data_IF_588675438035
#
_entry.id   IF_588675438035
#
_cell.length_a   1.000
_cell.length_b   1.000
_cell.length_c   1.000
_cell.angle_alpha   90.00
_cell.angle_beta   90.00
_cell.angle_gamma   90.00
#
_symmetry.space_group_name_H-M   'P 1'
#
loop_
_entity.id
_entity.type
_entity.pdbx_description
1 polymer ?
#
# COMPACT_ATOMS: atom_id res chain seq x y z
N UNK A 1 34.25 -23.29 25.15
CA UNK A 1 34.05 -23.53 26.72
C UNK A 1 35.21 -24.42 27.18
N UNK A 2 36.56 -24.05 27.25
CA UNK A 2 37.82 -24.28 27.74
C UNK A 2 38.35 -23.19 28.54
N UNK A 3 37.94 -21.80 27.99
CA UNK A 3 38.31 -20.54 28.60
C UNK A 3 37.65 -19.98 29.19
N UNK A 4 36.47 -20.43 29.59
CA UNK A 4 35.64 -19.73 30.88
C UNK A 4 35.56 -20.28 32.03
N UNK A 5 36.22 -21.82 31.83
CA UNK A 5 36.04 -22.73 33.22
C UNK A 5 37.48 -22.32 33.70
N UNK A 6 38.35 -21.32 33.24
CA UNK A 6 39.93 -21.13 33.90
C UNK A 6 39.69 -20.10 34.74
N UNK A 7 38.89 -18.97 34.12
CA UNK A 7 38.29 -17.73 34.86
C UNK A 7 37.60 -17.90 35.99
N UNK A 8 36.91 -19.01 35.77
CA UNK A 8 36.02 -19.65 36.96
C UNK A 8 35.93 -19.78 38.26
N UNK A 9 37.41 -20.79 38.64
CA UNK A 9 38.05 -21.71 39.52
C UNK A 9 36.55 -22.86 39.99
N UNK A 10 35.93 -23.80 39.33
CA UNK A 10 35.26 -24.75 38.95
C UNK A 10 35.69 -25.92 39.15
N UNK A 11 35.91 -27.11 40.22
CA UNK A 11 36.24 -28.89 39.14
C UNK A 11 35.47 -29.03 38.51
N UNK A 12 35.82 -30.00 37.91
CA UNK A 12 34.66 -30.73 37.24
C UNK A 12 32.94 -31.59 37.39
N UNK A 13 33.14 -31.28 38.69
CA UNK A 13 31.15 -31.50 38.76
C UNK A 13 30.98 -30.63 39.37
N UNK A 14 30.91 -29.23 39.31
CA UNK A 14 29.90 -28.19 39.31
C UNK A 14 28.92 -27.21 38.40
N UNK A 15 27.94 -28.20 38.07
CA UNK A 15 26.75 -27.34 36.97
C UNK A 15 27.22 -25.71 36.96
N UNK A 16 27.37 -24.91 36.15
CA UNK A 16 27.54 -23.70 36.50
C UNK A 16 26.15 -23.14 36.05
N UNK A 17 25.17 -22.49 37.21
CA UNK A 17 24.12 -21.60 37.35
C UNK A 17 24.63 -20.57 36.33
N UNK A 18 23.57 -19.92 35.76
CA UNK A 18 23.35 -18.85 34.59
C UNK A 18 23.55 -17.48 35.71
N UNK A 19 22.91 -17.73 36.62
CA UNK A 19 23.36 -16.94 37.83
C UNK A 19 24.48 -16.35 38.43
N UNK A 20 25.70 -17.08 38.23
CA UNK A 20 27.16 -16.64 38.39
C UNK A 20 27.78 -16.03 37.34
N UNK A 21 27.46 -16.27 36.03
CA UNK A 21 27.80 -15.39 35.01
C UNK A 21 27.42 -14.19 34.75
N UNK A 22 26.33 -13.68 35.26
CA UNK A 22 25.23 -12.48 35.14
C UNK A 22 26.03 -11.92 36.16
N UNK A 23 26.41 -12.57 37.65
CA UNK A 23 27.26 -11.43 38.87
C UNK A 23 28.63 -11.18 38.39
N UNK A 24 29.36 -11.82 37.47
CA UNK A 24 30.55 -11.66 37.30
C UNK A 24 31.22 -10.93 35.65
N UNK A 25 30.16 -10.95 35.13
CA UNK A 25 29.96 -10.44 33.68
C UNK A 25 29.16 -9.21 33.77
N UNK A 26 29.79 -7.91 34.67
CA UNK A 26 29.04 -6.42 34.28
C UNK A 26 28.62 -6.20 33.42
N UNK A 27 27.34 -6.90 32.57
CA UNK A 27 26.33 -6.81 31.57
C UNK A 27 24.83 -6.10 31.77
N UNK A 28 25.15 -4.72 31.92
CA UNK A 28 23.93 -3.63 32.45
C UNK A 28 22.69 -4.39 31.85
N UNK A 29 21.76 -4.99 33.11
CA UNK A 29 20.58 -5.59 31.89
C UNK A 29 20.11 -4.40 31.21
N UNK A 30 19.39 -4.84 30.20
CA UNK A 30 18.84 -3.97 28.88
C UNK A 30 17.70 -3.03 29.48
N UNK A 31 16.83 -3.52 30.35
CA UNK A 31 15.72 -3.10 31.02
C UNK A 31 16.33 -1.81 32.03
N UNK A 32 17.68 -1.61 32.62
CA UNK A 32 18.26 -0.59 33.29
C UNK A 32 18.68 0.55 32.25
N UNK A 33 19.07 -0.06 31.16
CA UNK A 33 19.31 1.05 29.99
C UNK A 33 17.98 1.69 29.24
N UNK A 34 17.09 0.80 29.51
CA UNK A 34 15.38 1.27 28.69
C UNK A 34 15.20 2.18 30.20
N UNK A 35 15.25 2.03 31.24
CA UNK A 35 15.15 2.85 32.68
C UNK A 35 15.94 4.00 32.51
N UNK A 36 16.95 3.94 32.22
CA UNK A 36 17.82 5.38 31.81
C UNK A 36 17.39 6.65 30.93
N UNK A 37 17.38 5.47 29.51
CA UNK A 37 16.86 6.56 28.71
C UNK A 37 15.67 7.06 28.52
N UNK A 38 14.22 6.47 29.45
CA UNK A 38 13.06 6.40 29.62
C UNK A 38 13.20 7.94 30.70
N UNK A 39 13.93 7.89 31.60
CA UNK A 39 14.15 8.43 33.05
C UNK A 39 14.66 9.89 32.08
N UNK A 40 15.59 9.71 31.08
CA UNK A 40 16.34 11.00 30.70
C UNK A 40 15.48 11.82 29.66
N UNK A 41 14.66 10.64 28.62
CA UNK A 41 13.44 11.70 27.84
C UNK A 41 13.04 12.43 28.96
N UNK A 42 11.80 11.58 29.76
CA UNK A 42 10.99 12.01 30.80
C UNK A 42 11.59 13.26 31.49
N UNK A 43 12.64 13.65 31.70
CA UNK A 43 13.09 14.52 32.49
C UNK A 43 13.70 15.36 31.07
N UNK A 44 14.06 14.97 30.27
CA UNK A 44 13.91 16.39 29.04
C UNK A 44 12.70 16.95 28.72
N UNK A 45 11.79 16.13 28.29
CA UNK A 45 10.41 16.03 28.06
C UNK A 45 9.59 17.36 29.16
N UNK A 46 9.95 17.00 30.71
CA UNK A 46 9.36 17.79 31.63
C UNK A 46 10.06 19.30 31.79
N UNK A 47 11.30 19.14 31.46
CA UNK A 47 12.05 20.62 31.54
C UNK A 47 11.27 21.59 29.92
N UNK A 48 11.73 20.46 28.82
CA UNK A 48 10.97 21.32 27.73
C UNK A 48 9.53 21.52 27.47
N UNK A 49 8.67 21.07 28.20
CA UNK A 49 7.44 21.02 27.95
C UNK A 49 6.87 22.33 28.70
N UNK A 50 7.84 22.79 29.67
CA UNK A 50 7.63 24.22 30.28
C UNK A 50 8.34 25.42 30.01
N UNK A 51 9.38 25.04 29.16
CA UNK A 51 9.73 26.15 28.10
C UNK A 51 9.12 26.22 26.63
N UNK A 52 8.51 25.36 25.85
CA UNK A 52 7.51 25.56 24.98
C UNK A 52 6.90 26.17 24.80
N UNK A 53 7.42 27.83 25.24
CA UNK A 53 6.61 29.03 24.47
C UNK A 53 7.09 29.43 23.05
N UNK A 54 6.42 29.19 21.87
CA UNK A 54 6.68 30.01 20.63
C UNK A 54 6.49 31.04 21.02
N UNK A 55 7.62 32.30 20.82
CA UNK A 55 7.64 33.48 20.60
C UNK A 55 7.03 34.11 19.44
N UNK A 56 5.93 34.30 18.83
CA UNK A 56 5.74 34.57 17.47
C UNK A 56 4.43 35.53 18.03
N UNK A 57 4.48 36.56 17.70
CA UNK A 57 3.51 37.88 17.70
C UNK A 57 1.92 37.33 17.08
N UNK A 58 1.29 37.64 18.70
CA UNK A 58 -0.03 37.51 18.81
C UNK A 58 -0.80 35.95 19.31
N UNK A 59 -1.33 36.01 20.31
CA UNK A 59 -1.87 34.80 20.68
C UNK A 59 -1.80 33.26 19.69
N UNK A 60 -0.19 32.78 20.03
CA UNK A 60 -0.16 31.42 19.41
C UNK A 60 -0.28 30.80 21.13
N UNK A 61 -0.77 29.75 20.96
CA UNK A 61 -1.29 28.04 21.05
C UNK A 61 0.20 27.77 21.79
N UNK A 62 -0.16 27.40 23.56
CA UNK A 62 0.93 27.11 24.19
C UNK A 62 0.14 25.49 24.47
N UNK A 63 0.75 24.68 23.99
CA UNK A 63 0.83 23.04 24.09
C UNK A 63 1.37 22.84 25.69
N UNK A 64 0.10 22.33 26.63
CA UNK A 64 -0.06 22.14 28.04
C UNK A 64 -0.63 20.89 28.07
N UNK A 65 0.58 19.62 27.62
CA UNK A 65 -0.03 18.20 28.02
C UNK A 65 0.70 18.02 29.01
N UNK A 66 -0.89 18.32 30.43
CA UNK A 66 -0.41 17.89 31.43
C UNK A 66 -0.89 15.99 31.94
N UNK A 67 0.24 15.44 31.82
CA UNK A 67 0.41 14.25 32.35
C UNK A 67 -0.91 13.47 33.29
N UNK A 68 -1.95 13.48 32.90
CA UNK A 68 -2.89 12.91 33.93
C UNK A 68 -3.07 11.50 33.60
N UNK A 69 -3.76 10.80 34.13
CA UNK A 69 -3.53 9.17 33.83
C UNK A 69 -4.46 8.99 33.01
N UNK A 70 -5.25 9.92 32.57
CA UNK A 70 -6.27 10.51 31.25
C UNK A 70 -5.50 11.15 30.59
N UNK A 71 -4.98 10.70 28.96
CA UNK A 71 -4.41 11.22 28.14
C UNK A 71 -5.66 12.37 27.41
N UNK A 72 -5.72 13.52 28.24
CA UNK A 72 -6.46 14.34 27.36
C UNK A 72 -5.49 15.70 27.04
N UNK A 73 -5.49 16.03 25.57
CA UNK A 73 -5.04 16.74 25.40
C UNK A 73 -5.88 18.61 25.03
N UNK A 74 -5.01 19.30 25.96
CA UNK A 74 -6.26 20.57 26.06
C UNK A 74 -6.12 21.70 25.21
N UNK A 75 -6.59 21.69 23.74
CA UNK A 75 -6.42 23.33 23.23
C UNK A 75 -6.61 24.28 23.61
N UNK A 76 -6.42 25.63 23.47
CA UNK A 76 -6.66 26.77 24.08
C UNK A 76 -8.03 27.51 22.83
N UNK A 77 -8.86 27.83 23.25
CA UNK A 77 -9.77 27.63 21.88
C UNK A 77 -9.50 29.27 21.51
N UNK A 78 -9.89 29.54 20.09
CA UNK A 78 -9.95 30.39 19.47
C UNK A 78 -8.14 30.43 19.01
N UNK A 79 -7.52 29.68 19.16
CA UNK A 79 -5.82 30.10 18.38
C UNK A 79 -5.56 29.28 17.30
N UNK A 80 -4.57 30.00 16.04
CA UNK A 80 -4.42 29.08 14.92
C UNK A 80 -3.44 28.09 15.36
N UNK A 81 -3.99 27.21 14.24
CA UNK A 81 -3.22 25.54 14.26
C UNK A 81 -2.13 25.95 13.30
N UNK A 82 -0.76 25.45 14.10
CA UNK A 82 0.59 25.68 13.88
C UNK A 82 1.01 24.02 13.78
N UNK A 83 2.49 24.00 13.54
CA UNK A 83 3.22 22.97 13.66
C UNK A 83 4.11 23.21 15.19
N UNK A 84 4.08 22.36 15.97
CA UNK A 84 4.71 21.67 17.29
C UNK A 84 6.39 21.76 16.70
N UNK A 85 7.05 23.13 17.38
CA UNK A 85 8.57 22.96 16.52
C UNK A 85 8.75 24.22 15.52
N UNK A 86 7.78 25.19 15.38
CA UNK A 86 7.74 25.68 14.01
C UNK A 86 8.91 26.39 14.38
N UNK A 87 9.77 26.82 15.07
CA UNK A 87 10.78 27.84 15.39
C UNK A 87 11.96 26.86 15.05
N UNK A 88 11.99 25.97 14.56
CA UNK A 88 13.20 24.81 14.60
C UNK A 88 13.45 24.72 13.09
N UNK A 89 12.44 24.77 12.00
CA UNK A 89 12.47 24.73 10.57
C UNK A 89 12.88 26.20 10.16
N UNK A 90 13.01 27.27 11.15
CA UNK A 90 13.37 28.73 10.51
C UNK A 90 14.31 28.55 9.25
N UNK A 91 14.24 28.58 8.51
CA UNK A 91 15.26 29.01 7.06
C UNK A 91 15.96 28.29 6.88
N UNK A 92 15.30 26.28 7.48
CA UNK A 92 16.22 25.13 7.00
C UNK A 92 15.27 24.29 5.45
N UNK A 93 16.50 24.26 4.86
CA UNK A 93 16.48 23.94 4.01
C UNK A 93 15.79 22.32 3.69
N UNK A 94 16.40 21.63 4.61
CA UNK A 94 15.49 20.31 4.59
C UNK A 94 14.93 20.41 5.99
N UNK A 95 13.64 19.77 5.92
CA UNK A 95 12.64 19.78 6.77
C UNK A 95 11.97 18.34 6.97
N UNK A 96 11.99 17.73 8.53
CA UNK A 96 11.93 16.54 8.66
C UNK A 96 10.06 16.87 9.46
N UNK A 97 8.76 16.27 8.76
CA UNK A 97 7.26 16.45 9.64
C UNK A 97 7.16 14.56 10.17
N UNK A 98 7.11 14.62 11.55
CA UNK A 98 6.62 13.41 12.44
C UNK A 98 4.59 13.72 12.06
N UNK A 99 4.61 12.73 13.12
CA UNK A 99 2.99 12.51 13.23
C UNK A 99 2.94 12.84 14.89
N UNK A 100 3.47 12.58 15.80
CA UNK A 100 3.23 12.41 16.85
C UNK A 100 4.90 14.07 17.94
N UNK A 101 4.42 14.59 18.85
CA UNK A 101 5.18 15.65 19.48
C UNK A 101 6.21 14.90 20.49
N UNK A 102 6.42 13.40 20.59
CA UNK A 102 6.87 12.23 20.87
C UNK A 102 7.91 12.22 20.11
N UNK A 103 7.59 11.66 18.94
CA UNK A 103 8.36 11.77 17.77
C UNK A 103 9.28 12.53 17.56
N UNK A 104 8.83 13.92 17.85
CA UNK A 104 9.71 14.96 17.28
C UNK A 104 10.87 14.57 18.28
N UNK A 105 10.59 14.69 19.71
CA UNK A 105 11.33 14.64 20.61
C UNK A 105 12.29 13.57 20.58
N UNK A 106 11.87 12.30 19.94
CA UNK A 106 12.83 11.34 19.49
C UNK A 106 13.80 11.31 18.12
N UNK A 107 13.57 12.35 17.22
CA UNK A 107 13.98 13.03 16.89
C UNK A 107 15.15 14.00 16.99
N UNK A 108 15.08 14.66 17.57
CA UNK A 108 15.77 15.60 18.59
C UNK A 108 16.70 14.74 19.27
N UNK A 109 16.46 13.75 20.22
CA UNK A 109 17.19 12.93 21.10
C UNK A 109 18.39 12.58 19.62
N UNK A 110 17.91 11.95 18.41
CA UNK A 110 18.74 11.07 17.22
C UNK A 110 19.78 12.71 16.59
N UNK A 111 19.22 13.67 16.75
CA UNK A 111 20.05 14.80 16.97
C UNK A 111 19.90 15.65 15.49
N UNK A 112 18.57 15.31 14.89
CA UNK A 112 17.62 15.89 13.98
C UNK A 112 16.96 17.51 15.24
N UNK A 113 17.36 18.32 14.22
CA UNK A 113 16.88 19.38 14.90
C UNK A 113 15.42 20.30 13.92
N UNK A 114 16.10 19.73 12.82
CA UNK A 114 15.26 20.18 11.37
C UNK A 114 13.57 19.73 11.55
N UNK A 115 12.87 19.34 13.16
CA UNK A 115 11.93 18.37 12.75
C UNK A 115 10.71 19.21 13.42
N UNK A 116 9.59 19.16 12.96
CA UNK A 116 8.37 19.64 13.11
C UNK A 116 6.63 18.15 13.46
N UNK A 117 6.10 18.15 14.45
CA UNK A 117 4.91 17.55 14.49
C UNK A 117 4.09 18.45 14.20
N UNK A 118 2.51 17.39 13.70
CA UNK A 118 1.57 17.86 13.09
C UNK A 118 0.89 17.90 14.56
N UNK A 119 -0.04 18.79 14.52
CA UNK A 119 -1.25 19.38 15.70
C UNK A 119 -2.28 18.66 15.64
N UNK A 120 -2.76 18.10 14.78
CA UNK A 120 -3.86 17.42 14.33
C UNK A 120 -3.31 15.63 14.01
N UNK A 121 -3.89 14.83 14.02
CA UNK A 121 -2.79 13.14 13.94
C UNK A 121 -3.90 12.88 12.94
N UNK A 122 -3.77 11.89 12.33
CA UNK A 122 -3.38 11.49 11.03
C UNK A 122 -4.89 11.45 11.05
N UNK A 123 -5.72 11.49 9.48
CA UNK A 123 -7.12 11.03 9.24
C UNK A 123 -7.05 9.40 8.68
N UNK A 124 -8.51 9.11 8.96
CA UNK A 124 -8.81 7.80 8.87
C UNK A 124 -8.70 7.23 7.16
N UNK A 125 -8.73 8.04 6.03
CA UNK A 125 -8.36 7.76 5.02
C UNK A 125 -8.17 9.23 3.92
N UNK A 126 -7.65 8.64 3.13
CA UNK A 126 -7.16 9.94 1.81
C UNK A 126 -8.55 10.28 1.40
N UNK A 127 -8.64 11.29 0.91
CA UNK A 127 -9.51 12.45 0.67
C UNK A 127 -9.53 11.73 -1.39
N UNK A 128 -10.62 10.85 -1.81
CA UNK A 128 -10.87 10.86 -3.16
C UNK A 128 -11.47 12.19 -3.74
N UNK A 129 -11.36 13.35 -3.30
CA UNK A 129 -11.63 14.10 -4.27
C UNK A 129 -9.98 15.17 -4.48
N UNK A 130 -10.63 16.20 -5.41
CA UNK A 130 -8.99 17.29 -5.76
C UNK A 130 -9.30 18.24 -4.33
N UNK A 131 -8.09 18.28 -4.38
CA UNK A 131 -7.58 19.11 -3.41
C UNK A 131 -8.56 20.31 -3.23
N UNK A 132 -9.09 20.51 -1.58
CA UNK A 132 -9.82 21.39 -1.46
C UNK A 132 -9.03 23.08 -1.68
N UNK A 133 -9.96 24.00 -2.44
CA UNK A 133 -9.27 25.28 -2.08
C UNK A 133 -8.94 25.79 -0.45
N UNK A 134 -7.53 26.58 -0.65
CA UNK A 134 -7.41 26.64 0.83
C UNK A 134 -8.29 27.15 1.90
N UNK A 135 -9.26 27.90 1.52
CA UNK A 135 -10.18 28.54 2.79
C UNK A 135 -11.31 27.83 3.21
N UNK A 136 -11.59 26.47 2.40
CA UNK A 136 -12.25 25.01 3.06
C UNK A 136 -11.33 24.12 3.47
N UNK A 137 -10.16 24.04 3.59
CA UNK A 137 -9.10 23.45 3.81
C UNK A 137 -8.74 23.33 5.59
N UNK A 138 -9.87 23.17 6.05
CA UNK A 138 -10.09 23.10 7.39
C UNK A 138 -9.58 22.46 8.61
N UNK A 139 -9.13 21.42 8.33
CA UNK A 139 -8.16 20.03 8.91
C UNK A 139 -6.71 20.42 8.29
N UNK A 140 -6.51 21.09 7.18
CA UNK A 140 -4.87 20.99 6.93
C UNK A 140 -4.50 22.64 7.14
N UNK A 141 -5.25 23.43 7.67
CA UNK A 141 -4.99 24.89 7.89
C UNK A 141 -3.74 24.99 8.19
N UNK A 142 -2.82 23.90 9.09
CA UNK A 142 -1.97 24.36 9.80
C UNK A 142 -0.64 24.61 8.77
N UNK A 143 -0.84 23.62 7.49
CA UNK A 143 0.28 24.17 6.44
C UNK A 143 0.21 25.37 5.94
N UNK A 144 -1.15 25.62 5.34
CA UNK A 144 -1.48 27.18 5.01
C UNK A 144 -0.57 28.82 5.85
N UNK A 145 -0.87 28.16 7.32
CA UNK A 145 -0.21 28.86 8.49
C UNK A 145 0.94 29.26 8.15
N UNK A 146 1.59 28.27 7.76
CA UNK A 146 2.99 27.78 8.05
C UNK A 146 3.47 27.49 6.78
N UNK A 147 3.66 28.17 5.28
CA UNK A 147 3.48 28.13 4.32
C UNK A 147 4.68 28.55 3.78
N UNK A 148 4.90 30.17 4.61
CA UNK A 148 6.61 31.00 4.55
C UNK A 148 7.68 30.04 5.24
N UNK A 149 7.28 29.40 6.03
CA UNK A 149 8.28 28.34 6.28
C UNK A 149 8.41 26.93 5.68
N UNK A 150 7.69 26.80 5.12
CA UNK A 150 7.87 25.32 4.06
C UNK A 150 7.90 25.56 2.58
N UNK A 151 8.36 26.76 2.48
CA UNK A 151 8.24 27.17 0.75
C UNK A 151 9.69 26.86 0.66
N UNK A 152 10.31 27.63 1.48
CA UNK A 152 11.95 28.09 1.66
C UNK A 152 12.45 26.26 1.59
N UNK A 153 11.73 25.16 2.44
CA UNK A 153 12.58 23.57 2.42
C UNK A 153 12.84 23.21 0.46
N UNK A 154 13.62 23.10 0.23
CA UNK A 154 13.80 22.44 -0.69
C UNK A 154 13.63 20.70 -0.79
N UNK A 155 13.92 20.34 0.68
CA UNK A 155 13.71 18.17 0.80
C UNK A 155 12.77 18.75 1.99
N UNK A 156 12.01 17.89 1.78
CA UNK A 156 10.80 17.77 3.32
C UNK A 156 11.11 16.34 3.21
N UNK A 157 11.08 15.93 4.15
CA UNK A 157 11.23 14.23 4.79
C UNK A 157 9.73 13.98 5.46
N UNK A 158 8.76 13.59 5.07
CA UNK A 158 7.76 12.75 5.83
C UNK A 158 8.21 11.42 6.41
N UNK A 159 7.99 11.47 7.71
CA UNK A 159 8.25 10.34 8.82
C UNK A 159 6.83 10.40 9.20
N UNK A 160 5.59 10.09 9.16
CA UNK A 160 4.45 9.53 9.82
C UNK A 160 4.53 8.39 10.24
N UNK A 161 3.47 8.01 10.82
CA UNK A 161 3.54 6.59 11.50
C UNK A 161 3.24 5.82 9.97
N UNK A 162 3.56 3.98 10.42
CA UNK A 162 3.62 3.42 9.51
C UNK A 162 2.44 2.00 9.26
N UNK A 163 1.43 3.03 10.26
CA UNK A 163 0.12 2.41 9.58
C UNK A 163 -0.68 3.19 8.70
N UNK A 164 -1.91 2.24 8.56
CA UNK A 164 -2.70 3.10 7.61
C UNK A 164 -3.15 4.28 7.67
N UNK A 165 -3.58 5.05 8.48
CA UNK A 165 -3.71 6.26 9.14
C UNK A 165 -2.68 7.33 8.84
N UNK A 166 -1.38 6.69 9.35
CA UNK A 166 0.02 7.77 8.73
C UNK A 166 0.25 7.34 7.31
N UNK A 167 0.00 6.82 6.66
CA UNK A 167 0.25 6.62 5.38
C UNK A 167 -0.77 7.71 4.60
N UNK A 168 -2.24 7.58 5.00
CA UNK A 168 -3.34 8.91 4.57
C UNK A 168 -2.54 10.48 4.63
N UNK A 169 -1.86 10.34 5.76
CA UNK A 169 -1.68 11.18 6.11
C UNK A 169 -0.46 11.76 5.52
N UNK A 170 0.58 11.12 5.21
CA UNK A 170 1.89 11.10 4.84
C UNK A 170 1.43 11.50 2.93
N UNK A 171 0.33 10.92 2.64
CA UNK A 171 -0.13 11.10 1.37
C UNK A 171 -0.81 12.86 0.54
N UNK A 172 -1.46 13.05 2.06
CA UNK A 172 -2.21 14.10 1.67
C UNK A 172 -1.59 15.32 2.30
N UNK A 173 -0.07 15.16 2.84
CA UNK A 173 0.83 16.43 2.93
C UNK A 173 1.97 16.42 1.47
N UNK A 174 1.77 14.97 1.11
CA UNK A 174 2.60 15.32 -0.09
C UNK A 174 1.96 15.94 -0.96
N UNK A 175 0.86 15.81 -1.22
CA UNK A 175 -0.25 16.50 -2.26
C UNK A 175 -0.29 18.12 -1.93
N UNK A 176 0.16 18.62 -1.01
CA UNK A 176 -0.20 20.14 -0.83
C UNK A 176 1.09 20.59 -0.37
N UNK A 177 2.35 19.58 -0.57
CA UNK A 177 3.52 20.61 -0.40
C UNK A 177 4.68 20.27 -1.56
N UNK A 178 3.84 19.75 -2.47
CA UNK A 178 4.72 19.18 -3.26
C UNK A 178 5.28 17.93 -3.28
N UNK A 179 4.80 16.91 -4.16
CA UNK A 179 5.11 15.53 -4.47
C UNK A 179 6.92 15.51 -4.64
N UNK A 180 7.35 16.63 -5.41
CA UNK A 180 8.61 16.78 -6.14
C UNK A 180 9.95 16.84 -4.69
N UNK A 181 9.41 17.44 -4.16
CA UNK A 181 10.23 17.73 -2.82
C UNK A 181 10.03 17.21 -1.58
N UNK A 182 9.13 16.26 -1.41
CA UNK A 182 8.47 15.53 -0.36
C UNK A 182 9.38 14.01 -0.77
N UNK A 183 9.80 13.34 0.56
CA UNK A 183 10.73 12.56 0.25
C UNK A 183 9.82 11.21 1.52
N UNK A 184 9.81 10.38 1.36
CA UNK A 184 9.32 9.65 2.40
C UNK A 184 9.95 8.26 2.83
N UNK A 185 10.07 7.30 4.10
CA UNK A 185 11.00 7.27 4.82
C UNK A 185 9.97 5.57 5.36
N UNK A 186 10.96 4.39 5.05
CA UNK A 186 10.62 3.62 5.43
C UNK A 186 11.03 2.87 6.95
N UNK A 187 9.97 2.51 7.60
CA UNK A 187 10.12 2.02 9.36
C UNK A 187 11.16 1.30 8.88
N UNK A 188 12.19 0.44 9.99
CA UNK A 188 12.66 -0.78 9.96
C UNK A 188 12.01 -1.98 10.24
N UNK A 189 11.97 -3.13 9.63
CA UNK A 189 11.41 -4.25 10.49
C UNK A 189 12.10 -4.61 11.64
N UNK A 190 11.05 -4.90 12.79
CA UNK A 190 10.87 -5.74 13.84
C UNK A 190 10.93 -7.09 13.82
N UNK A 191 10.27 -7.46 13.06
CA UNK A 191 10.49 -9.37 12.99
C UNK A 191 10.18 -9.55 11.43
N UNK A 192 10.19 -11.00 10.70
CA UNK A 192 9.82 -11.33 9.66
C UNK A 192 8.36 -11.01 9.13
N UNK A 193 7.34 -9.74 10.06
CA UNK A 193 5.53 -9.50 9.38
C UNK A 193 5.82 -8.40 9.88
N UNK A 194 5.99 -7.98 11.21
CA UNK A 194 6.12 -6.36 11.61
C UNK A 194 7.49 -5.62 11.35
N UNK A 195 7.02 -4.30 11.44
CA UNK A 195 7.75 -2.95 11.01
C UNK A 195 7.97 -2.55 12.33
N UNK A 196 8.70 -1.35 13.02
CA UNK A 196 8.84 -0.59 13.68
C UNK A 196 7.42 1.00 13.36
N UNK A 197 6.32 1.21 13.86
CA UNK A 197 5.65 2.31 13.96
C UNK A 197 5.64 3.64 13.65
N UNK A 198 6.71 3.98 14.81
CA UNK A 198 6.83 5.74 14.68
C UNK A 198 8.55 5.60 15.24
N UNK A 199 8.59 7.12 15.78
CA UNK A 199 10.20 7.47 15.71
C UNK A 199 10.95 7.52 16.77
N UNK A 200 9.92 7.14 17.78
CA UNK A 200 10.09 6.81 19.54
C UNK A 200 10.43 5.49 19.61
N UNK A 201 9.56 4.42 18.87
CA UNK A 201 10.02 3.44 18.86
C UNK A 201 11.07 2.73 17.90
N UNK A 202 11.45 3.00 17.30
CA UNK A 202 13.13 2.86 16.63
C UNK A 202 14.25 3.65 17.72
N UNK A 203 13.94 4.60 18.23
CA UNK A 203 14.85 5.51 19.13
C UNK A 203 14.72 4.14 20.21
N UNK A 204 13.67 3.73 21.27
CA UNK A 204 13.31 3.14 22.19
C UNK A 204 14.40 1.68 21.80
N UNK A 205 13.95 1.02 21.04
CA UNK A 205 14.29 -0.37 20.85
C UNK A 205 15.62 -0.26 20.13
N UNK A 206 16.07 0.60 19.37
CA UNK A 206 17.47 0.35 18.08
C UNK A 206 18.36 1.38 18.62
N UNK A 207 18.22 2.51 18.97
CA UNK A 207 18.59 3.35 19.20
C UNK A 207 19.06 4.74 18.27
N UNK A 208 19.26 5.88 18.46
CA UNK A 208 19.66 7.32 17.39
C UNK A 208 20.30 7.08 16.26
N UNK A 209 21.48 6.00 16.15
CA UNK A 209 22.06 5.80 15.35
C UNK A 209 21.39 4.66 13.84
N UNK A 210 20.41 3.89 14.54
CA UNK A 210 19.35 3.39 13.88
C UNK A 210 18.22 4.28 13.16
N UNK A 211 17.75 5.16 14.20
CA UNK A 211 16.73 6.23 13.52
C UNK A 211 17.52 7.11 12.59
N UNK A 212 18.96 7.56 12.45
CA UNK A 212 19.48 8.29 11.85
C UNK A 212 19.58 7.82 10.21
N UNK A 213 19.90 6.54 10.68
CA UNK A 213 20.40 5.15 8.99
C UNK A 213 18.90 5.42 8.30
N UNK A 214 17.39 5.89 9.12
CA UNK A 214 16.22 5.41 8.31
C UNK A 214 16.12 6.71 7.90
N UNK A 215 16.44 8.00 8.50
CA UNK A 215 16.24 9.44 8.08
C UNK A 215 17.20 9.71 6.94
N UNK A 216 18.07 8.88 6.85
CA UNK A 216 18.85 9.34 5.43
C UNK A 216 19.16 8.20 4.46
N UNK A 217 18.23 7.46 4.61
CA UNK A 217 18.00 6.25 3.56
C UNK A 217 16.11 6.62 3.22
N UNK A 218 16.17 7.61 3.86
CA UNK A 218 14.55 8.32 2.82
C UNK A 218 14.65 8.37 1.27
N UNK A 219 13.47 7.83 0.84
CA UNK A 219 13.55 7.90 -0.64
C UNK A 219 12.73 8.95 -1.33
N UNK A 220 12.63 9.14 -2.44
CA UNK A 220 11.83 10.39 -3.35
C UNK A 220 10.22 10.15 -2.98
N UNK A 221 9.02 10.62 -2.82
CA UNK A 221 7.89 10.08 -2.57
C UNK A 221 7.55 10.06 -4.17
N UNK A 222 7.03 8.19 -4.57
CA UNK A 222 6.46 8.22 -5.94
C UNK A 222 5.49 9.14 -6.38
N UNK A 223 5.94 9.58 -7.27
CA UNK A 223 5.29 10.72 -8.52
C UNK A 223 4.87 9.54 -9.69
N UNK A 224 2.89 10.06 -9.12
CA UNK A 224 2.32 9.20 -10.64
C UNK A 224 2.88 9.59 -11.69
N UNK A 225 3.42 7.87 -12.51
CA UNK A 225 3.44 8.06 -13.64
C UNK A 225 4.92 8.45 -13.96
N UNK A 226 5.65 8.65 -12.74
CA UNK A 226 7.30 8.40 -12.85
C UNK A 226 7.60 6.88 -12.54
N UNK A 227 8.40 6.31 -13.19
CA UNK A 227 8.92 4.74 -12.84
C UNK A 227 10.07 4.71 -13.59
N UNK A 228 10.94 3.86 -11.99
CA UNK A 228 12.25 3.62 -12.41
C UNK A 228 12.12 1.97 -13.40
N UNK A 229 13.10 2.20 -14.81
CA UNK A 229 13.32 1.04 -15.53
C UNK A 229 13.59 0.14 -14.25
N UNK A 230 14.45 -0.12 -14.00
CA UNK A 230 15.02 -1.42 -13.12
C UNK A 230 13.83 -1.75 -12.11
N UNK A 231 12.58 -0.95 -11.56
CA UNK A 231 12.18 -2.03 -11.05
C UNK A 231 10.80 -2.89 -11.83
N UNK A 232 11.05 -2.48 -13.22
CA UNK A 232 10.16 -3.47 -13.86
C UNK A 232 11.44 -5.04 -14.35
N UNK A 233 12.67 -5.03 -14.12
CA UNK A 233 13.76 -6.36 -14.65
C UNK A 233 12.97 -7.26 -14.21
N UNK A 234 12.47 -7.25 -13.07
CA UNK A 234 11.94 -8.57 -12.62
C UNK A 234 10.67 -9.32 -13.82
N UNK A 235 9.90 -8.36 -14.47
CA UNK A 235 8.85 -8.87 -15.17
C UNK A 235 9.24 -8.95 -16.20
N UNK A 236 10.37 -7.71 -17.19
CA UNK A 236 10.88 -8.24 -18.29
C UNK A 236 11.44 -9.55 -18.06
N UNK A 237 12.17 -10.01 -16.98
CA UNK A 237 12.89 -11.23 -17.06
C UNK A 237 12.00 -12.57 -16.55
N UNK A 238 11.12 -12.45 -16.48
CA UNK A 238 10.00 -12.92 -16.43
C UNK A 238 9.44 -13.28 -17.89
N UNK A 239 9.03 -12.26 -18.50
CA UNK A 239 8.77 -12.39 -20.20
C UNK A 239 9.42 -12.68 -20.54
N UNK A 240 10.59 -13.02 -20.63
CA UNK A 240 12.22 -13.26 -21.30
C UNK A 240 11.70 -14.85 -21.38
N UNK A 241 11.72 -15.22 -19.95
CA UNK A 241 12.12 -16.53 -19.57
C UNK A 241 10.66 -17.33 -19.53
N UNK A 242 9.69 -16.91 -20.23
CA UNK A 242 8.38 -17.21 -20.82
C UNK A 242 7.73 -17.72 -18.76
N UNK A 243 8.35 -17.85 -17.70
CA UNK A 243 8.34 -17.88 -15.88
C UNK A 243 6.68 -17.42 -16.14
N UNK A 244 5.76 -16.80 -17.00
CA UNK A 244 4.07 -16.40 -16.61
C UNK A 244 3.22 -17.16 -17.50
N UNK A 245 2.81 -17.81 -17.32
CA UNK A 245 1.90 -18.45 -17.97
C UNK A 245 0.83 -18.41 -19.66
N UNK A 246 0.64 -16.68 -19.46
CA UNK A 246 -0.26 -16.59 -20.60
C UNK A 246 0.02 -15.55 -21.73
N UNK A 247 1.51 -15.55 -21.45
CA UNK A 247 1.42 -14.59 -22.43
C UNK A 247 1.84 -14.57 -24.07
N UNK A 248 2.40 -15.98 -24.28
CA UNK A 248 2.18 -16.69 -25.30
C UNK A 248 0.63 -16.41 -26.31
N UNK A 249 -0.61 -16.15 -25.68
CA UNK A 249 -2.08 -16.78 -25.47
C UNK A 249 -2.93 -17.62 -25.61
N UNK A 250 -4.04 -17.56 -25.21
CA UNK A 250 -4.59 -19.00 -25.63
C UNK A 250 -5.25 -18.93 -27.09
N UNK A 251 -4.87 -20.34 -27.52
CA UNK A 251 -5.19 -20.86 -28.62
C UNK A 251 -6.49 -20.63 -29.19
N UNK A 252 -6.84 -19.84 -30.11
CA UNK A 252 -8.34 -19.69 -31.05
C UNK A 252 -9.27 -20.97 -30.98
N UNK A 253 -8.75 -22.63 -31.47
CA UNK A 253 -9.10 -23.34 -31.09
C UNK A 253 -8.68 -23.71 -32.99
N UNK A 254 -8.66 -23.34 -33.21
CA UNK A 254 -8.04 -23.00 -34.97
C UNK A 254 -6.89 -22.92 -35.73
N UNK A 255 -6.11 -24.57 -35.97
CA UNK A 255 -4.69 -24.43 -36.19
C UNK A 255 -4.11 -23.54 -37.06
N UNK A 256 -4.77 -23.40 -38.02
CA UNK A 256 -4.49 -21.92 -38.97
C UNK A 256 -4.51 -20.63 -38.56
N UNK A 257 -5.15 -20.07 -37.55
CA UNK A 257 -5.52 -19.12 -36.95
C UNK A 257 -3.99 -19.15 -35.72
N UNK A 258 -4.22 -19.70 -35.33
CA UNK A 258 -3.49 -19.68 -33.93
C UNK A 258 -1.86 -19.64 -34.23
N UNK A 259 -1.55 -19.80 -35.99
CA UNK A 259 0.15 -19.32 -35.91
C UNK A 259 0.10 -17.64 -36.42
N UNK A 260 -0.70 -17.50 -36.50
CA UNK A 260 -1.20 -15.61 -36.84
C UNK A 260 -1.94 -15.04 -35.38
N UNK A 261 -2.66 -15.65 -34.48
CA UNK A 261 -3.65 -15.28 -33.56
C UNK A 261 -3.78 -16.24 -32.45
N UNK A 262 -3.15 -15.11 -30.90
CA UNK A 262 -3.97 -16.13 -29.80
C UNK A 262 -4.00 -14.72 -29.32
N UNK A 263 -5.03 -16.09 -28.54
CA UNK A 263 -6.29 -14.70 -27.04
C UNK A 263 -5.19 -14.27 -26.11
N UNK A 264 -4.90 -13.49 -25.98
CA UNK A 264 -3.94 -12.30 -24.48
C UNK A 264 -4.64 -12.06 -23.37
N UNK A 265 -5.10 -12.28 -22.32
CA UNK A 265 -5.71 -11.98 -21.53
C UNK A 265 -5.11 -10.14 -21.00
N UNK A 266 -6.24 -9.33 -21.28
CA UNK A 266 -5.68 -7.67 -20.72
C UNK A 266 -5.48 -7.25 -22.10
N UNK A 267 -5.70 -7.77 -23.56
CA UNK A 267 -5.63 -7.22 -24.76
C UNK A 267 -6.84 -7.02 -25.21
N UNK A 268 -7.19 -5.59 -25.89
CA UNK A 268 -8.07 -5.35 -26.61
C UNK A 268 -8.34 -5.92 -28.09
N UNK A 269 -9.16 -7.50 -28.58
CA UNK A 269 -10.01 -8.05 -29.70
C UNK A 269 -10.21 -7.03 -30.60
N UNK A 270 -10.53 -6.38 -31.62
CA UNK A 270 -11.16 -6.11 -32.71
C UNK A 270 -11.41 -6.94 -33.85
N UNK A 271 -12.40 -7.42 -33.59
CA UNK A 271 -13.13 -7.69 -35.28
C UNK A 271 -14.06 -7.13 -36.20
N UNK A 272 -13.29 -7.08 -37.40
CA UNK A 272 -14.49 -6.21 -38.13
C UNK A 272 -13.99 -6.94 -39.12
N UNK A 273 -14.96 -6.53 -40.06
CA UNK A 273 -15.28 -7.21 -42.00
C UNK A 273 -16.63 -6.48 -42.28
N UNK A 274 -16.77 -7.40 -43.53
CA UNK A 274 -18.50 -6.51 -44.46
C UNK A 274 -19.30 -7.28 -43.66
N UNK A 275 -20.58 -6.59 -43.85
CA UNK A 275 -22.14 -7.03 -43.55
C UNK A 275 -22.04 -8.70 -43.67
N UNK A 276 -22.81 -9.28 -43.40
CA UNK A 276 -23.18 -10.72 -42.95
C UNK A 276 -21.49 -11.43 -43.68
N UNK A 277 -20.52 -11.60 -43.30
CA UNK A 277 -19.52 -11.82 -43.69
C UNK A 277 -19.22 -12.83 -42.26
N UNK A 278 -20.11 -13.31 -41.36
CA UNK A 278 -20.30 -14.11 -40.43
C UNK A 278 -19.43 -13.21 -38.62
N UNK A 279 -18.66 -12.45 -39.03
CA UNK A 279 -18.29 -12.01 -38.13
C UNK A 279 -18.86 -12.73 -36.36
N UNK A 280 -20.07 -12.42 -36.15
CA UNK A 280 -20.63 -12.52 -34.85
C UNK A 280 -20.90 -14.43 -34.52
N UNK A 281 -21.30 -15.05 -35.68
CA UNK A 281 -20.48 -16.45 -35.62
C UNK A 281 -19.40 -16.92 -35.32
N UNK A 282 -18.36 -16.01 -36.06
CA UNK A 282 -16.85 -16.19 -35.34
C UNK A 282 -16.55 -15.81 -34.25
N UNK A 283 -16.90 -14.68 -34.35
CA UNK A 283 -16.61 -14.44 -32.09
C UNK A 283 -17.19 -15.32 -31.38
N UNK A 284 -18.69 -16.01 -31.63
CA UNK A 284 -19.32 -16.97 -30.72
C UNK A 284 -18.88 -18.15 -30.97
N UNK A 285 -17.98 -18.94 -32.26
CA UNK A 285 -17.03 -19.75 -32.08
C UNK A 285 -16.19 -19.85 -31.09
N UNK A 286 -15.29 -18.64 -31.45
CA UNK A 286 -13.98 -18.79 -30.61
C UNK A 286 -14.48 -18.88 -28.91
N UNK A 287 -15.37 -17.98 -28.50
CA UNK A 287 -16.04 -18.10 -27.18
C UNK A 287 -16.00 -19.64 -26.84
N UNK A 288 -16.68 -20.28 -27.19
CA UNK A 288 -16.95 -21.98 -27.07
C UNK A 288 -15.67 -22.50 -27.53
N UNK A 289 -14.39 -22.26 -27.97
CA UNK A 289 -13.55 -22.60 -28.28
C UNK A 289 -12.67 -22.66 -27.09
N UNK A 290 -12.51 -21.64 -26.49
CA UNK A 290 -11.79 -20.80 -25.13
C UNK A 290 -12.70 -21.32 -23.95
N UNK A 291 -13.91 -21.08 -24.27
CA UNK A 291 -14.64 -21.86 -22.66
C UNK A 291 -14.28 -23.55 -22.69
N UNK A 292 -13.80 -24.20 -23.64
CA UNK A 292 -13.57 -25.69 -24.01
C UNK A 292 -11.91 -25.86 -23.87
N UNK A 293 -11.21 -25.48 -24.01
CA UNK A 293 -9.83 -25.75 -23.71
C UNK A 293 -9.41 -25.17 -22.31
N UNK A 294 -9.52 -23.68 -22.11
CA UNK A 294 -9.21 -23.17 -20.71
C UNK A 294 -10.05 -23.16 -19.56
N UNK A 295 -11.19 -23.55 -19.98
CA UNK A 295 -12.48 -22.89 -19.20
C UNK A 295 -12.74 -21.48 -18.92
N UNK A 296 -13.21 -20.75 -19.77
CA UNK A 296 -12.92 -19.29 -19.57
C UNK A 296 -14.63 -18.86 -19.33
N UNK A 297 -14.20 -17.57 -18.31
CA UNK A 297 -15.87 -17.15 -18.55
C UNK A 297 -15.92 -15.90 -19.44
N UNK A 298 -16.88 -15.61 -19.92
CA UNK A 298 -17.48 -14.42 -20.82
C UNK A 298 -18.61 -13.78 -20.08
N UNK A 299 -18.77 -12.74 -20.50
CA UNK A 299 -19.94 -11.51 -20.51
C UNK A 299 -20.15 -11.42 -22.26
N UNK A 300 -21.47 -11.25 -22.26
CA UNK A 300 -21.79 -11.02 -23.83
C UNK A 300 -22.62 -9.76 -23.42
N UNK A 301 -22.00 -9.05 -24.56
CA UNK A 301 -23.25 -7.62 -24.51
C UNK A 301 -23.60 -7.87 -26.16
N UNK A 302 -24.53 -8.12 -26.53
CA UNK A 302 -25.70 -8.00 -27.83
C UNK A 302 -26.48 -7.10 -28.47
N UNK A 303 -26.27 -6.39 -28.85
CA UNK A 303 -26.40 -5.29 -29.06
C UNK A 303 -28.12 -5.30 -30.54
N UNK A 304 -27.49 -6.74 -31.45
CA UNK A 304 -28.04 -7.21 -32.22
C UNK A 304 -28.99 -8.39 -32.53
N UNK A 305 -28.85 -9.16 -31.64
CA UNK A 305 -29.53 -10.87 -31.20
C UNK A 305 -30.18 -10.61 -29.84
N UNK A 306 -31.43 -10.87 -29.42
CA UNK A 306 -31.93 -11.38 -29.03
C UNK A 306 -31.26 -12.77 -27.90
N UNK A 307 -31.35 -12.50 -26.64
CA UNK A 307 -30.79 -13.30 -25.66
C UNK A 307 -31.02 -14.88 -26.11
N UNK A 308 -32.58 -15.03 -26.42
CA UNK A 308 -32.78 -16.51 -26.72
C UNK A 308 -31.85 -16.83 -27.92
N UNK A 309 -31.99 -16.11 -28.81
CA UNK A 309 -31.33 -16.50 -30.31
C UNK A 309 -30.17 -16.84 -30.08
N UNK A 310 -29.47 -15.59 -29.53
CA UNK A 310 -27.64 -15.78 -29.23
C UNK A 310 -27.60 -17.21 -28.38
N UNK A 311 -28.46 -17.14 -27.21
CA UNK A 311 -28.26 -18.81 -26.23
C UNK A 311 -28.38 -19.88 -27.34
N UNK A 312 -29.40 -19.81 -28.42
CA UNK A 312 -29.66 -21.03 -29.29
C UNK A 312 -28.30 -21.18 -30.19
N UNK A 313 -27.73 -20.44 -30.47
CA UNK A 313 -26.60 -20.23 -31.32
C UNK A 313 -25.25 -20.70 -30.91
N UNK A 314 -25.18 -19.98 -29.46
CA UNK A 314 -23.90 -20.82 -29.03
C UNK A 314 -23.96 -22.08 -28.45
N UNK A 315 -25.57 -23.07 -28.24
CA UNK A 315 -25.69 -24.30 -27.77
C UNK A 315 -25.25 -25.22 -29.12
N UNK A 316 -25.79 -24.46 -30.35
CA UNK A 316 -25.64 -25.26 -31.37
C UNK A 316 -24.19 -24.99 -31.87
N UNK A 317 -23.32 -24.34 -31.41
CA UNK A 317 -21.54 -24.06 -31.13
C UNK A 317 -20.92 -25.19 -30.63
N UNK A 318 -21.72 -25.50 -29.22
CA UNK A 318 -20.91 -26.69 -28.32
C UNK A 318 -21.61 -27.74 -28.68
N UNK A 319 -22.78 -27.57 -28.83
CA UNK A 319 -23.63 -29.37 -29.29
C UNK A 319 -22.89 -29.22 -30.90
N UNK A 320 -22.26 -28.80 -31.23
CA UNK A 320 -21.14 -29.22 -33.10
C UNK A 320 -22.79 -30.02 -33.93
N UNK A 321 -24.18 -29.05 -33.92
CA UNK A 321 -25.01 -29.93 -34.64
C UNK A 321 -26.25 -28.91 -34.51
N UNK A 322 -26.79 -28.43 -35.95
CA UNK A 322 -27.41 -27.70 -35.60
C UNK A 322 -29.18 -28.29 -35.49
N UNK A 323 -29.96 -27.01 -34.59
CA UNK A 323 -31.66 -27.13 -34.18
C UNK A 323 -32.32 -27.77 -35.32
N UNK A 324 -31.90 -26.94 -36.50
CA UNK A 324 -32.85 -27.59 -37.64
C UNK A 324 -31.90 -27.86 -38.87
N UNK A 325 -32.51 -28.95 -39.05
CA UNK A 325 -32.01 -29.76 -40.39
C UNK A 325 -32.49 -29.02 -41.51
N UNK A 326 -32.12 -28.55 -42.96
CA UNK A 326 -33.17 -27.70 -43.89
C UNK A 326 -33.71 -29.10 -44.72
N UNK A 327 -33.52 -30.18 -44.01
CA UNK A 327 -34.22 -31.39 -45.17
C UNK A 327 -34.31 -32.28 -44.18
N UNK A 328 -35.83 -32.05 -42.96
CA UNK A 328 -36.55 -33.23 -42.18
C UNK A 328 -37.13 -32.70 -41.46
N UNK A 329 -38.64 -32.42 -41.54
CA UNK A 329 -39.29 -32.32 -40.39
C UNK A 329 -39.56 -34.13 -39.91
N UNK A 330 -38.81 -34.12 -39.09
CA UNK A 330 -38.85 -35.71 -38.10
C UNK A 330 -38.74 -35.07 -36.91
N UNK A 331 -40.25 -34.53 -36.11
CA UNK A 331 -39.94 -33.72 -34.77
C UNK A 331 -40.43 -34.98 -33.35
N UNK A 332 -39.97 -35.84 -33.99
CA UNK A 332 -40.45 -37.27 -32.79
C UNK A 332 -38.97 -37.86 -32.02
N UNK A 333 -38.16 -37.61 -32.80
CA UNK A 333 -36.74 -38.54 -32.33
C UNK A 333 -35.69 -37.29 -31.70
N UNK A 334 -36.04 -35.84 -31.85
CA UNK A 334 -35.03 -34.85 -30.56
C UNK A 334 -35.48 -34.53 -29.51
N UNK A 335 -37.13 -34.96 -29.30
CA UNK A 335 -37.36 -34.60 -27.94
C UNK A 335 -37.18 -35.45 -26.66
N UNK A 336 -36.60 -36.81 -26.54
CA UNK A 336 -36.81 -37.45 -25.49
C UNK A 336 -35.13 -37.63 -25.27
N UNK A 337 -33.99 -37.50 -25.49
CA UNK A 337 -32.53 -37.77 -25.72
C UNK A 337 -32.07 -36.09 -25.33
N UNK A 338 -32.66 -35.01 -25.47
CA UNK A 338 -32.18 -33.51 -25.54
C UNK A 338 -32.55 -32.65 -23.83
N UNK A 339 -33.53 -33.18 -23.39
CA UNK A 339 -33.85 -32.38 -22.17
C UNK A 339 -32.51 -33.14 -21.04
N UNK A 340 -32.42 -34.20 -20.76
CA UNK A 340 -31.26 -33.55 -19.68
C UNK A 340 -30.52 -33.45 -20.11
N UNK A 341 -29.76 -33.68 -21.49
CA UNK A 341 -28.51 -33.50 -22.15
C UNK A 341 -28.33 -31.52 -22.50
N UNK A 342 -29.58 -31.26 -22.44
CA UNK A 342 -29.78 -29.23 -22.74
C UNK A 342 -29.78 -28.86 -21.44
N UNK A 343 -29.99 -29.53 -20.22
CA UNK A 343 -30.22 -29.29 -19.11
C UNK A 343 -28.54 -29.33 -18.15
N UNK A 344 -27.59 -30.03 -18.84
CA UNK A 344 -26.20 -30.64 -18.35
C UNK A 344 -24.74 -29.82 -18.83
N UNK A 345 -25.60 -29.39 -20.59
CA UNK A 345 -24.94 -28.45 -21.39
C UNK A 345 -25.48 -26.97 -20.96
N UNK A 346 -27.06 -26.17 -20.63
CA UNK A 346 -26.82 -25.21 -19.73
C UNK A 346 -26.24 -25.05 -18.71
N UNK A 347 -25.95 -26.33 -17.52
CA UNK A 347 -24.90 -25.99 -16.53
C UNK A 347 -23.47 -25.65 -16.83
N UNK A 348 -22.93 -26.12 -17.90
CA UNK A 348 -22.05 -25.74 -18.78
C UNK A 348 -21.68 -24.22 -18.99
N UNK A 349 -22.52 -24.03 -19.60
CA UNK A 349 -22.87 -22.21 -20.35
C UNK A 349 -23.44 -21.74 -18.76
N UNK A 350 -23.72 -21.80 -18.13
CA UNK A 350 -23.58 -20.78 -16.81
C UNK A 350 -22.46 -20.21 -16.50
N UNK A 351 -21.06 -20.35 -16.87
CA UNK A 351 -19.77 -20.01 -16.86
C UNK A 351 -20.29 -19.01 -17.50
N UNK A 352 -21.02 -19.17 -18.47
CA UNK A 352 -21.12 -17.45 -19.97
C UNK A 352 -22.32 -16.71 -19.01
N UNK A 353 -22.17 -15.90 -18.70
CA UNK A 353 -22.78 -14.78 -18.25
C UNK A 353 -23.28 -13.92 -19.68
N UNK A 354 -24.65 -13.58 -19.88
CA UNK A 354 -25.23 -12.93 -20.78
C UNK A 354 -25.54 -11.76 -20.41
N UNK A 355 -24.86 -10.57 -20.25
CA UNK A 355 -25.98 -8.76 -19.69
C UNK A 355 -26.30 -8.36 -20.72
N UNK A 356 -27.67 -7.41 -20.67
CA UNK A 356 -28.22 -6.46 -21.08
C UNK A 356 -27.83 -5.00 -20.97
N UNK A 357 -28.12 -3.87 -21.50
CA UNK A 357 -27.90 -3.11 -21.62
C UNK A 357 -29.08 -2.44 -21.58
#
# INVERSE_FOLDING_TARGET
>A
MKMLRRMCRHTRRDKIRNEDIWDKVRVALQENKMREARLRLFMHVKMRLMDALCEGRGKVCVHSTLPSPACGIHWEADTLKIFYGLDDIKGASDIIIVEGEMDKLAMEEAGFRNCVSVPDGAPPSISDKDLPPVDKDTKYQYLWNCKEYLEKASRIILATDGDPPGQALAEELARRLGRERCWRITWPKKSTIDHFKDANEVLMCLGPGALREVIEGAELYPIQGLFDFKNYFTEIDAYYHQTIGYELGVPTGWRSLNQLYNVVPGELTIVTGVPNSGKSEWIDALLCNLNHSVGWKFALCSMENRVREHARKLLEKHIKKPFFDVRQVDTHLLSLRCSSYIHDVIKRLDSIRIAFL
#
